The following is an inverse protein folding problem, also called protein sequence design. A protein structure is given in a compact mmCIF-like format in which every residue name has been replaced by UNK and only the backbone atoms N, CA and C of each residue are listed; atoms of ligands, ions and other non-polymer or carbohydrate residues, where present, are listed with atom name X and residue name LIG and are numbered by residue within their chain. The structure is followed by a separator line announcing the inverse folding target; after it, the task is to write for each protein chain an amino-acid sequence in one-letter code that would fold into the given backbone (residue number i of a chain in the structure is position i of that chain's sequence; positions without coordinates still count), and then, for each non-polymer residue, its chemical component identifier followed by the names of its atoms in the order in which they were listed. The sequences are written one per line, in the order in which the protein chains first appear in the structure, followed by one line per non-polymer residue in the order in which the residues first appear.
data_IF_080882603818
#
_entry.id   IF_080882603818
#
_cell.length_a   1.000
_cell.length_b   1.000
_cell.length_c   1.000
_cell.angle_alpha   90.00
_cell.angle_beta   90.00
_cell.angle_gamma   90.00
#
_symmetry.space_group_name_H-M   'P 1'
#
loop_
_entity.id
_entity.type
_entity.pdbx_description
1 polymer ?
#
# COMPACT_ATOMS: atom_id res chain seq x y z
N UNK A 1 -9.90 -9.94 -15.79
CA UNK A 1 -9.04 -8.86 -14.96
C UNK A 1 -9.45 -9.54 -13.69
N UNK A 2 -8.47 -9.97 -12.97
CA UNK A 2 -8.23 -10.47 -11.57
C UNK A 2 -7.46 -9.38 -10.82
N UNK A 3 -8.40 -9.14 -9.36
CA UNK A 3 -8.03 -8.37 -8.07
C UNK A 3 -7.59 -9.23 -7.33
N UNK A 4 -6.26 -8.06 -6.69
CA UNK A 4 -5.67 -8.89 -5.82
C UNK A 4 -5.90 -7.62 -4.50
N UNK A 5 -6.46 -8.00 -3.51
CA UNK A 5 -6.15 -7.33 -2.29
C UNK A 5 -5.69 -8.06 -0.89
N UNK A 6 -5.17 -6.93 -0.56
CA UNK A 6 -4.19 -6.92 1.16
C UNK A 6 -4.98 -5.87 2.01
N UNK A 7 -4.44 -6.40 3.31
CA UNK A 7 -4.59 -5.88 4.68
C UNK A 7 -3.63 -5.53 5.20
N UNK A 8 -3.39 -4.38 5.31
CA UNK A 8 -2.37 -4.30 6.91
C UNK A 8 -3.47 -3.56 8.30
N UNK A 9 -2.47 -3.48 9.18
CA UNK A 9 -3.09 -2.54 10.18
C UNK A 9 -2.26 -1.01 10.07
N UNK A 10 -2.90 -0.09 10.17
CA UNK A 10 -2.46 1.22 9.48
C UNK A 10 -3.10 2.48 10.47
N UNK A 11 -2.12 3.38 10.26
CA UNK A 11 -2.31 4.48 11.12
C UNK A 11 -3.52 5.77 10.24
N UNK A 12 -3.89 6.54 10.69
CA UNK A 12 -4.85 8.06 9.74
C UNK A 12 -4.47 8.55 9.07
N UNK A 13 -4.75 8.91 7.50
CA UNK A 13 -4.18 9.06 6.59
C UNK A 13 -3.66 11.09 6.68
N UNK A 14 -4.91 11.50 7.60
CA UNK A 14 -4.57 12.78 8.00
C UNK A 14 -3.31 13.29 8.73
N UNK A 15 -2.63 12.07 9.61
CA UNK A 15 -0.93 12.59 10.04
C UNK A 15 -0.07 13.29 9.02
N UNK A 16 -0.42 12.32 7.62
CA UNK A 16 0.70 12.88 6.77
C UNK A 16 -0.07 12.84 5.52
N UNK A 17 -0.42 13.60 4.74
CA UNK A 17 -0.79 14.00 3.48
C UNK A 17 0.01 13.02 2.40
N UNK A 18 0.68 12.71 2.73
CA UNK A 18 1.97 12.31 1.55
C UNK A 18 1.72 13.04 0.04
N UNK A 19 1.76 14.51 0.13
CA UNK A 19 1.46 15.22 -1.06
C UNK A 19 3.13 14.86 -1.76
N UNK A 20 2.75 14.92 -3.06
CA UNK A 20 3.86 14.43 -4.44
C UNK A 20 4.45 13.20 -3.91
N UNK A 21 3.78 12.63 -2.66
CA UNK A 21 4.30 11.02 -2.81
C UNK A 21 3.00 9.95 -2.71
N UNK A 22 3.54 8.83 -2.08
CA UNK A 22 1.96 7.82 -2.65
C UNK A 22 1.93 7.07 -0.71
N UNK A 23 0.88 6.87 -0.98
CA UNK A 23 0.42 5.29 0.60
C UNK A 23 0.34 4.30 -0.27
N UNK A 24 0.99 4.02 -1.09
CA UNK A 24 1.02 2.36 -2.03
C UNK A 24 2.01 2.52 -2.71
N UNK A 25 2.39 1.05 -2.99
CA UNK A 25 3.45 0.85 -4.50
C UNK A 25 3.14 -0.46 -4.11
N UNK A 26 2.67 -1.05 -5.52
CA UNK A 26 2.75 -2.51 -6.54
C UNK A 26 4.38 -1.95 -6.78
N UNK A 27 4.88 -3.23 -6.40
CA UNK A 27 6.43 -3.43 -7.10
C UNK A 27 6.49 -4.82 -7.74
N UNK A 28 7.10 -4.80 -8.42
CA UNK A 28 7.73 -6.12 -9.12
C UNK A 28 9.06 -6.03 -9.08
N UNK A 29 9.32 -7.65 -9.03
CA UNK A 29 10.42 -8.17 -8.62
C UNK A 29 11.25 -8.41 -10.29
N UNK A 30 12.55 -7.48 -10.64
CA UNK A 30 12.94 -7.32 -11.53
C UNK A 30 14.64 -7.32 -11.32
N UNK A 31 15.42 -8.70 -12.01
CA UNK A 31 16.77 -8.80 -11.63
C UNK A 31 16.73 -8.79 -9.98
N UNK A 32 16.38 -9.41 -9.39
CA UNK A 32 16.16 -9.57 -8.12
C UNK A 32 16.55 -8.78 -7.15
N UNK A 33 15.58 -7.44 -7.76
CA UNK A 33 15.82 -6.18 -7.06
C UNK A 33 13.77 -5.50 -7.39
N UNK A 34 13.37 -4.86 -6.52
CA UNK A 34 11.93 -4.29 -6.20
C UNK A 34 11.71 -3.38 -6.56
N UNK A 35 11.33 -3.10 -8.02
CA UNK A 35 10.66 -2.12 -8.65
C UNK A 35 9.54 -1.38 -8.15
N UNK A 36 9.45 -0.10 -8.57
CA UNK A 36 7.80 0.54 -8.42
C UNK A 36 7.27 0.23 -9.50
N UNK A 37 6.03 -0.39 -9.75
CA UNK A 37 5.11 -0.32 -11.06
C UNK A 37 3.76 0.52 -10.96
N UNK A 38 2.83 0.51 -9.55
CA UNK A 38 2.43 1.27 -9.42
C UNK A 38 2.24 2.02 -8.21
N UNK A 39 1.50 2.84 -7.92
CA UNK A 39 1.11 4.00 -7.19
C UNK A 39 -0.31 4.12 -6.54
N UNK A 40 -0.44 4.79 -5.84
CA UNK A 40 -2.03 5.30 -5.49
C UNK A 40 -2.63 6.19 -6.59
N UNK A 41 -1.93 7.05 -7.54
CA UNK A 41 -2.37 7.66 -8.20
C UNK A 41 -2.44 7.14 -9.49
N UNK A 42 -2.23 5.90 -9.83
CA UNK A 42 -2.50 4.66 -11.11
C UNK A 42 -3.91 4.23 -10.73
N UNK A 43 -4.86 4.54 -12.11
CA UNK A 43 -6.51 3.58 -11.76
C UNK A 43 -6.34 2.44 -11.17
N UNK A 44 -5.44 1.40 -11.62
CA UNK A 44 -5.64 0.32 -11.43
C UNK A 44 -5.78 -0.24 -9.65
N UNK A 45 -5.30 0.92 -8.79
CA UNK A 45 -4.80 1.15 -7.38
C UNK A 45 -6.17 1.68 -6.57
N UNK A 46 -5.91 1.13 -5.36
CA UNK A 46 -6.98 2.05 -4.71
C UNK A 46 -6.51 1.89 -3.48
N UNK A 47 -7.25 3.18 -2.86
CA UNK A 47 -6.71 2.71 -1.04
C UNK A 47 -7.37 3.21 -0.24
N UNK A 48 -8.07 1.92 0.74
CA UNK A 48 -9.00 2.06 1.61
C UNK A 48 -8.62 2.34 2.99
N UNK A 49 -8.68 3.15 4.07
CA UNK A 49 -8.65 3.34 4.92
C UNK A 49 -9.87 3.23 5.89
N UNK A 50 -10.34 2.54 6.65
CA UNK A 50 -11.07 2.13 7.67
C UNK A 50 -10.68 1.70 9.03
N UNK A 51 -11.24 2.78 10.47
CA UNK A 51 -11.45 2.94 11.67
C UNK A 51 -11.82 1.51 11.98
N UNK A 52 -11.26 0.70 12.77
CA UNK A 52 -11.62 -0.45 14.06
C UNK A 52 -11.28 0.13 15.72
N UNK A 53 -12.54 0.01 15.74
CA UNK A 53 -12.45 0.57 17.22
C UNK A 53 -12.59 1.80 17.52
N UNK A 54 -12.01 2.77 18.53
CA UNK A 54 -11.57 3.93 19.14
C UNK A 54 -9.82 4.41 18.55
N UNK A 55 -9.16 3.58 18.52
CA UNK A 55 -7.70 4.00 17.77
C UNK A 55 -7.27 3.40 16.94
N UNK A 56 -7.43 2.04 16.82
CA UNK A 56 -6.96 1.07 15.28
C UNK A 56 -7.77 1.59 14.38
N UNK A 57 -7.08 0.96 13.17
CA UNK A 57 -7.40 1.18 11.74
C UNK A 57 -6.89 0.16 11.09
N UNK A 58 -7.20 0.23 9.43
CA UNK A 58 -7.02 -0.93 8.47
C UNK A 58 -6.78 -0.02 7.66
N UNK A 59 -5.79 -0.54 6.53
CA UNK A 59 -5.44 0.31 5.27
C UNK A 59 -5.85 -0.89 4.31
N UNK A 60 -6.76 -1.20 3.52
CA UNK A 60 -7.36 -1.78 2.29
C UNK A 60 -6.21 -1.59 1.17
N UNK A 61 -5.17 -2.22 0.16
CA UNK A 61 -4.92 -1.97 -0.35
C UNK A 61 -5.21 -2.74 -1.60
N UNK A 62 -6.21 -2.44 -2.69
CA UNK A 62 -6.58 -3.41 -3.91
C UNK A 62 -5.78 -2.82 -5.20
N UNK A 63 -5.61 -3.80 -6.07
CA UNK A 63 -4.71 -3.76 -7.26
C UNK A 63 -6.13 -4.73 -8.28
N UNK A 64 -6.07 -3.98 -9.53
CA UNK A 64 -6.73 -4.41 -10.40
C UNK A 64 -6.21 -4.38 -12.23
N UNK A 65 -5.58 -5.58 -12.05
CA UNK A 65 -4.39 -6.38 -12.95
C UNK A 65 -5.28 -6.94 -14.11
N UNK A 66 -4.82 -5.83 -14.71
CA UNK A 66 -5.60 -6.06 -16.51
C UNK A 66 -4.83 -7.18 -17.37
N UNK A 67 -5.62 -7.23 -18.10
CA UNK A 67 -4.75 -8.86 -19.05
C UNK A 67 -3.25 -8.69 -19.82
N UNK A 68 -2.97 -7.18 -19.84
CA UNK A 68 -1.54 -6.70 -20.64
C UNK A 68 -0.54 -6.34 -19.36
N UNK A 69 -0.78 -7.01 -18.26
CA UNK A 69 0.45 -6.73 -17.13
C UNK A 69 1.25 -7.57 -17.52
N UNK A 70 2.57 -6.99 -17.73
CA UNK A 70 3.93 -8.19 -17.88
C UNK A 70 3.79 -9.40 -16.60
N UNK A 71 3.97 -10.37 -17.09
CA UNK A 71 4.02 -11.58 -15.89
C UNK A 71 5.30 -11.41 -14.99
N UNK A 72 4.94 -11.61 -14.15
CA UNK A 72 6.11 -12.09 -13.10
C UNK A 72 5.55 -11.99 -11.37
N UNK A 73 6.59 -11.83 -10.56
CA UNK A 73 6.56 -11.45 -8.83
C UNK A 73 6.31 -10.15 -8.45
N UNK A 74 5.17 -9.83 -8.12
CA UNK A 74 4.62 -8.80 -7.58
C UNK A 74 4.37 -9.02 -5.36
N UNK A 75 4.42 -7.52 -5.29
CA UNK A 75 4.18 -7.19 -4.02
C UNK A 75 3.47 -6.08 -3.79
N UNK A 76 2.81 -5.75 -2.88
CA UNK A 76 1.92 -4.50 -2.30
C UNK A 76 3.03 -3.91 -1.14
N UNK A 77 3.24 -2.94 -0.95
CA UNK A 77 3.82 -2.31 0.00
C UNK A 77 2.67 -1.04 0.33
N UNK A 78 2.36 -0.89 1.69
CA UNK A 78 1.72 0.26 2.30
C UNK A 78 2.88 1.11 2.90
N UNK A 79 2.84 2.38 2.98
CA UNK A 79 3.32 3.72 3.61
C UNK A 79 2.35 4.27 3.91
N UNK A 80 2.77 4.75 5.26
CA UNK A 80 1.90 5.46 6.28
C UNK A 80 2.48 6.12 7.18
N UNK A 81 1.95 7.45 8.25
CA UNK A 81 2.40 7.81 9.01
C UNK A 81 1.52 8.00 10.51
N UNK A 82 2.36 7.25 11.26
CA UNK A 82 1.95 6.77 12.80
C UNK A 82 1.84 8.08 13.58
N UNK A 83 0.69 8.32 14.73
CA UNK A 83 0.70 9.67 15.53
C UNK A 83 0.86 8.93 16.80
N UNK A 84 2.05 9.13 17.53
CA UNK A 84 2.33 8.74 19.10
C UNK A 84 0.91 9.68 20.15
N UNK A 85 0.22 8.60 21.01
CA UNK A 85 -0.63 9.44 21.74
C UNK A 85 0.07 10.20 22.63
N UNK A 86 1.21 10.51 23.28
CA UNK A 86 1.37 10.80 24.41
C UNK A 86 2.34 12.00 23.92
N UNK A 87 2.80 12.05 23.08
CA UNK A 87 4.08 13.08 22.52
C UNK A 87 3.62 13.99 21.50
N UNK A 88 2.54 13.49 20.86
CA UNK A 88 1.89 13.71 19.31
C UNK A 88 3.21 13.76 18.01
N UNK A 89 3.94 13.27 18.49
CA UNK A 89 4.86 12.72 17.43
C UNK A 89 4.61 11.83 16.17
N UNK A 90 4.97 12.81 15.10
CA UNK A 90 4.45 11.53 14.01
C UNK A 90 5.61 10.57 13.18
N UNK A 91 5.56 9.72 12.92
CA UNK A 91 6.78 8.68 12.59
C UNK A 91 6.33 7.80 11.01
N UNK A 92 7.07 7.53 9.96
CA UNK A 92 6.63 6.97 8.87
C UNK A 92 6.50 5.71 9.18
N UNK A 93 5.88 4.55 8.79
CA UNK A 93 6.40 3.34 9.15
C UNK A 93 6.07 2.88 7.37
N UNK A 94 6.38 1.51 7.54
CA UNK A 94 6.04 0.72 5.73
C UNK A 94 5.64 -0.88 6.40
N UNK A 95 4.85 -0.66 5.39
CA UNK A 95 4.51 -2.79 5.87
C UNK A 95 4.28 -3.62 4.24
N UNK A 96 4.83 -4.52 3.96
CA UNK A 96 4.87 -5.28 2.90
C UNK A 96 4.42 -6.65 2.83
N UNK A 97 3.40 -6.85 2.03
CA UNK A 97 2.86 -7.74 1.89
C UNK A 97 3.88 -9.48 0.91
N UNK A 98 3.30 -10.65 1.64
CA UNK A 98 3.94 -11.93 0.79
C UNK A 98 4.13 -11.05 -0.61
N UNK A 99 4.62 -11.75 -1.45
CA UNK A 99 5.07 -11.84 -2.41
C UNK A 99 3.98 -12.46 -3.56
N UNK A 100 3.45 -12.60 -4.57
CA UNK A 100 2.40 -13.13 -5.43
C UNK A 100 2.71 -13.26 -7.08
N UNK A 101 2.75 -14.34 -7.67
CA UNK A 101 2.66 -14.18 -9.65
C UNK A 101 1.50 -13.74 -9.93
N UNK A 102 1.97 -13.02 -11.12
CA UNK A 102 0.99 -12.70 -12.18
C UNK A 102 1.31 -13.17 -13.07
N UNK A 103 0.22 -14.37 -13.81
CA UNK A 103 0.71 -14.82 -14.74
C UNK A 103 -0.32 -14.78 -15.82
#
# INVERSE_FOLDING_TARGET
MTIVTVTFRGAHPKNNLRTEDTFLKVQRLDQGQWKDYLTDADFETSYGWQREGITYSKVTISWRIKEKTPQGTYRIMHLGDWKNGWDYAITPYAGVSHSFKVE
#
